data_IF_075646252815
#
_entry.id   IF_075646252815
#
_cell.length_a   1.000
_cell.length_b   1.000
_cell.length_c   1.000
_cell.angle_alpha   90.00
_cell.angle_beta   90.00
_cell.angle_gamma   90.00
#
_symmetry.space_group_name_H-M   'P 1'
#
loop_
_entity.id
_entity.type
_entity.pdbx_description
1 polymer ?
#
# COMPACT_ATOMS: atom_id res chain seq x y z
N UNK A 1 34.24 15.45 14.06
CA UNK A 1 33.24 13.77 13.79
C UNK A 1 32.34 13.83 12.93
N UNK A 2 31.94 13.35 12.19
CA UNK A 2 31.15 13.88 10.99
C UNK A 2 30.17 12.42 10.75
N UNK A 3 30.97 11.72 11.73
CA UNK A 3 29.52 10.20 12.47
C UNK A 3 28.73 10.65 13.30
N UNK A 4 27.49 11.18 13.37
CA UNK A 4 27.06 11.81 14.15
C UNK A 4 25.42 11.06 13.60
N UNK A 5 25.00 10.11 14.95
CA UNK A 5 23.31 10.49 14.86
C UNK A 5 22.68 11.31 16.46
N UNK A 6 21.41 11.61 15.31
CA UNK A 6 20.89 12.75 16.33
C UNK A 6 18.90 11.89 16.97
N UNK A 7 18.93 11.65 17.86
CA UNK A 7 17.83 10.92 18.14
C UNK A 7 16.70 11.91 18.90
N UNK A 8 15.41 11.72 18.03
CA UNK A 8 14.88 12.32 19.05
C UNK A 8 14.30 11.68 19.92
N UNK A 9 14.03 12.57 21.01
CA UNK A 9 13.92 12.42 22.65
C UNK A 9 12.70 12.67 23.37
N UNK A 10 12.04 12.34 24.47
CA UNK A 10 11.06 13.63 24.79
C UNK A 10 11.49 12.96 26.81
N UNK A 11 11.99 13.65 27.39
CA UNK A 11 12.44 13.66 28.92
C UNK A 11 11.73 13.34 29.90
N UNK A 12 10.64 12.09 29.61
CA UNK A 12 9.90 11.41 30.48
C UNK A 12 9.86 10.72 30.86
N UNK A 13 9.42 9.93 32.09
CA UNK A 13 9.61 8.72 32.20
C UNK A 13 8.61 7.93 32.73
N UNK A 14 7.52 6.92 32.35
CA UNK A 14 7.03 7.29 30.96
C UNK A 14 6.87 8.63 30.00
N UNK A 15 7.24 8.54 29.16
CA UNK A 15 6.16 9.93 28.19
C UNK A 15 4.96 9.31 27.66
N UNK A 16 4.30 9.89 28.41
CA UNK A 16 2.48 10.14 27.37
C UNK A 16 2.38 9.91 26.33
N UNK A 17 1.98 8.89 25.36
CA UNK A 17 1.88 8.66 23.84
C UNK A 17 1.45 9.95 22.84
N UNK A 18 0.88 10.92 24.03
CA UNK A 18 0.19 11.94 23.07
C UNK A 18 1.48 13.31 22.84
N UNK A 19 2.53 13.12 23.68
CA UNK A 19 3.60 13.80 23.70
C UNK A 19 5.08 13.51 23.16
N UNK A 20 5.04 12.04 22.72
CA UNK A 20 5.40 11.41 21.84
C UNK A 20 6.61 12.49 21.05
N UNK A 21 5.15 13.00 20.13
CA UNK A 21 5.67 13.88 18.59
C UNK A 21 6.72 13.06 17.91
N UNK A 22 6.20 12.25 17.60
CA UNK A 22 7.23 11.67 16.24
C UNK A 22 7.75 11.86 15.12
N UNK A 23 6.34 13.31 14.69
CA UNK A 23 6.90 14.20 13.92
C UNK A 23 8.34 14.83 13.61
N UNK A 24 8.41 15.00 14.92
CA UNK A 24 9.99 15.83 15.21
C UNK A 24 11.15 14.72 14.55
N UNK A 25 11.02 13.79 14.32
CA UNK A 25 11.87 12.48 13.27
C UNK A 25 12.15 13.04 11.75
N UNK A 26 10.76 13.61 11.28
CA UNK A 26 11.13 14.42 10.23
C UNK A 26 11.27 15.47 9.88
N UNK A 27 11.00 16.67 11.12
CA UNK A 27 11.78 17.99 11.30
C UNK A 27 13.17 17.82 11.51
N UNK A 28 13.42 16.63 12.03
CA UNK A 28 15.16 16.44 12.34
C UNK A 28 16.17 16.30 11.28
N UNK A 29 15.26 15.06 10.02
CA UNK A 29 15.68 14.80 8.63
C UNK A 29 15.83 16.26 7.88
N UNK A 30 14.60 17.06 7.78
CA UNK A 30 14.54 18.00 6.75
C UNK A 30 16.01 19.01 7.40
N UNK A 31 16.04 19.41 8.92
CA UNK A 31 16.74 20.56 9.07
C UNK A 31 18.08 19.74 9.10
N UNK A 32 18.59 18.82 9.34
CA UNK A 32 20.32 17.79 9.28
C UNK A 32 20.09 16.77 8.05
N UNK A 33 20.53 17.65 6.73
CA UNK A 33 20.66 16.33 5.65
C UNK A 33 21.44 15.92 5.99
N UNK A 34 21.87 14.74 5.44
CA UNK A 34 23.32 13.71 5.69
C UNK A 34 23.50 13.39 6.85
N UNK A 35 22.65 13.88 7.88
CA UNK A 35 23.17 13.31 9.32
C UNK A 35 21.71 12.24 9.58
N UNK A 36 22.36 11.33 10.38
CA UNK A 36 21.53 9.84 10.57
C UNK A 36 20.40 10.41 11.76
N UNK A 37 19.03 10.21 11.29
CA UNK A 37 17.78 10.37 12.26
C UNK A 37 17.33 9.00 13.16
N UNK A 38 16.89 9.44 14.21
CA UNK A 38 16.71 8.30 15.20
C UNK A 38 15.79 8.90 16.43
N UNK A 39 15.35 7.46 17.23
CA UNK A 39 14.50 7.93 18.21
C UNK A 39 14.68 7.03 19.77
N UNK A 40 14.79 7.98 20.36
CA UNK A 40 15.08 7.76 22.03
C UNK A 40 13.65 7.24 22.35
N UNK A 41 13.28 6.20 22.90
CA UNK A 41 11.63 6.14 23.06
C UNK A 41 11.56 5.95 24.75
N UNK A 42 10.99 6.92 25.38
CA UNK A 42 10.48 6.60 26.71
C UNK A 42 9.01 6.43 26.49
N UNK A 43 7.60 6.05 25.94
CA UNK A 43 6.80 5.36 26.26
C UNK A 43 6.70 4.07 26.98
N UNK A 44 5.72 4.06 27.60
CA UNK A 44 5.54 2.50 27.97
C UNK A 44 5.49 1.63 26.87
N UNK A 45 5.81 0.41 27.10
CA UNK A 45 5.70 -1.00 25.68
C UNK A 45 4.08 -0.94 26.11
N UNK A 46 3.59 -0.80 25.05
CA UNK A 46 2.18 -1.18 24.61
C UNK A 46 2.45 -3.21 23.70
N UNK A 47 0.83 -3.60 23.65
CA UNK A 47 0.92 -5.26 23.13
C UNK A 47 1.49 -5.03 21.84
N UNK A 48 1.65 -3.98 21.14
CA UNK A 48 1.81 -3.79 19.70
C UNK A 48 3.38 -3.29 19.01
N UNK A 49 3.96 -2.60 20.31
CA UNK A 49 5.09 -1.92 20.24
C UNK A 49 4.92 -0.72 18.95
N UNK A 50 3.70 -0.22 18.74
CA UNK A 50 3.70 0.79 17.76
C UNK A 50 3.88 2.36 17.53
N UNK A 51 4.44 2.55 19.12
CA UNK A 51 5.26 3.86 19.24
C UNK A 51 6.59 3.70 17.99
N UNK A 52 7.65 2.48 18.07
CA UNK A 52 8.56 2.00 17.97
C UNK A 52 8.11 1.85 16.24
N UNK A 53 7.10 1.03 15.59
CA UNK A 53 7.02 0.79 14.26
C UNK A 53 6.85 2.22 13.59
N UNK A 54 6.15 3.44 13.80
CA UNK A 54 5.68 4.25 13.53
C UNK A 54 7.20 5.55 13.76
N UNK A 55 7.83 5.44 14.60
CA UNK A 55 9.31 5.91 14.34
C UNK A 55 9.93 5.65 13.47
N UNK A 56 10.27 4.13 13.27
CA UNK A 56 10.36 3.34 12.17
C UNK A 56 9.60 4.39 10.80
N UNK A 57 8.21 4.19 10.01
CA UNK A 57 7.79 4.20 9.25
C UNK A 57 8.29 5.82 9.03
N UNK A 58 8.08 6.73 9.79
CA UNK A 58 8.51 8.18 9.55
C UNK A 58 10.16 8.26 9.38
N UNK A 59 10.88 7.46 9.68
CA UNK A 59 12.63 6.98 9.02
C UNK A 59 13.37 7.17 9.78
N UNK A 60 13.29 6.97 10.99
CA UNK A 60 14.09 5.92 12.25
C UNK A 60 15.69 5.77 11.94
N UNK A 61 16.88 5.92 11.89
CA UNK A 61 17.08 4.62 11.44
C UNK A 61 18.07 4.00 12.70
N UNK A 62 17.99 4.57 13.48
CA UNK A 62 18.68 3.90 14.65
C UNK A 62 17.70 4.48 15.87
N UNK A 63 17.04 3.73 16.79
CA UNK A 63 16.10 3.23 17.66
C UNK A 63 16.57 2.74 18.93
N UNK A 64 16.45 3.97 19.76
CA UNK A 64 17.01 3.46 20.98
C UNK A 64 15.81 3.14 22.51
N UNK A 65 15.78 2.11 23.50
CA UNK A 65 14.82 1.81 24.28
C UNK A 65 15.67 1.38 25.30
N UNK A 66 14.75 1.51 26.67
CA UNK A 66 15.22 0.87 27.94
C UNK A 66 14.98 -0.27 27.52
N UNK A 67 15.96 -1.33 28.30
CA UNK A 67 15.55 -2.88 27.94
C UNK A 67 15.50 -3.22 29.52
N UNK A 68 14.76 -4.31 30.08
CA UNK A 68 14.60 -5.11 30.84
C UNK A 68 14.25 -6.65 30.70
N UNK A 69 14.54 -7.55 31.57
CA UNK A 69 13.85 -8.91 31.75
C UNK A 69 12.74 -9.06 32.41
N UNK A 70 12.49 -8.37 33.71
CA UNK A 70 11.20 -7.94 33.69
C UNK A 70 10.73 -6.40 34.94
N UNK A 71 9.96 -6.36 33.85
CA UNK A 71 9.04 -5.13 33.75
C UNK A 71 8.82 -4.71 35.32
N UNK A 72 8.65 -5.91 36.33
CA UNK A 72 8.14 -5.75 37.54
C UNK A 72 9.42 -6.07 38.78
N UNK A 73 10.37 -5.59 38.57
CA UNK A 73 12.09 -5.76 39.20
C UNK A 73 11.34 -3.93 39.50
N UNK A 74 12.08 -4.24 40.62
CA UNK A 74 11.91 -2.46 41.14
C UNK A 74 12.97 -1.72 41.19
N UNK A 75 12.93 -0.62 40.80
CA UNK A 75 13.23 0.85 40.23
C UNK A 75 13.06 1.57 39.10
N UNK A 76 13.50 2.49 38.95
CA UNK A 76 12.70 3.72 37.65
C UNK A 76 12.22 3.53 36.96
N UNK A 77 13.58 2.61 36.24
CA UNK A 77 13.74 1.92 34.52
C UNK A 77 12.83 0.60 33.98
N UNK A 78 12.61 0.06 35.05
CA UNK A 78 11.84 -1.19 34.46
C UNK A 78 10.33 -1.27 33.99
N UNK A 79 9.48 -0.45 34.73
CA UNK A 79 7.85 -0.46 34.29
C UNK A 79 7.92 -0.16 33.03
N UNK A 80 8.48 0.84 32.14
CA UNK A 80 8.45 1.28 30.95
C UNK A 80 9.29 1.02 30.13
N UNK A 81 10.68 0.08 30.41
CA UNK A 81 11.27 -0.61 29.20
C UNK A 81 10.59 -1.40 28.83
N UNK A 82 11.25 -2.27 27.15
CA UNK A 82 11.04 -3.32 26.88
C UNK A 82 11.55 -4.17 27.02
N UNK A 83 10.36 -5.56 27.42
CA UNK A 83 11.15 -6.74 27.52
C UNK A 83 11.57 -7.85 26.44
N UNK A 84 11.90 -8.64 26.60
CA UNK A 84 12.29 -9.74 24.64
C UNK A 84 11.28 -10.09 24.10
N UNK A 85 10.33 -10.33 24.24
CA UNK A 85 9.25 -10.29 23.23
C UNK A 85 8.64 -8.80 23.28
N UNK A 86 8.66 -8.04 23.49
CA UNK A 86 8.45 -6.67 23.30
C UNK A 86 9.03 -6.28 22.02
N UNK A 87 10.17 -6.48 22.04
CA UNK A 87 11.90 -6.41 20.85
C UNK A 87 11.42 -7.75 19.91
N UNK A 88 10.98 -8.61 20.17
CA UNK A 88 10.50 -9.39 18.97
C UNK A 88 9.59 -9.11 18.04
N UNK A 89 8.42 -8.16 18.85
CA UNK A 89 7.54 -7.72 18.37
C UNK A 89 7.65 -6.45 17.78
N UNK A 90 8.41 -5.93 17.83
CA UNK A 90 9.10 -4.18 16.90
C UNK A 90 9.84 -4.90 16.00
N UNK A 91 10.74 -5.82 15.96
CA UNK A 91 11.44 -6.39 14.66
C UNK A 91 10.49 -7.17 13.72
N UNK A 92 9.44 -7.62 14.26
CA UNK A 92 8.49 -8.29 13.41
C UNK A 92 7.80 -6.95 12.56
N UNK A 93 7.27 -5.91 13.33
CA UNK A 93 6.53 -4.98 13.14
C UNK A 93 7.34 -4.55 11.66
N UNK A 94 8.90 -4.00 11.73
CA UNK A 94 9.67 -3.04 11.14
C UNK A 94 9.57 -4.21 9.66
N UNK A 95 10.00 -5.54 10.24
CA UNK A 95 10.17 -6.36 8.63
C UNK A 95 9.13 -6.62 8.15
N UNK A 96 7.36 -6.76 8.67
CA UNK A 96 6.33 -6.43 7.86
C UNK A 96 5.83 -5.01 7.53
N UNK A 97 6.35 -4.14 8.04
CA UNK A 97 6.37 -2.68 7.14
C UNK A 97 7.26 -2.76 5.61
N UNK A 98 8.38 -3.11 6.03
CA UNK A 98 9.31 -3.53 4.72
C UNK A 98 8.96 -4.13 3.64
N UNK A 99 7.74 -5.46 4.19
CA UNK A 99 7.05 -5.85 3.33
C UNK A 99 6.31 -5.50 2.50
N UNK A 100 5.50 -4.58 3.11
CA UNK A 100 3.98 -4.09 2.65
C UNK A 100 4.27 -3.05 1.95
N UNK A 101 5.71 -1.91 2.32
CA UNK A 101 5.82 -0.75 1.48
C UNK A 101 6.46 -1.00 0.39
N UNK A 102 6.72 -2.01 -0.22
CA UNK A 102 7.55 -2.22 -1.66
C UNK A 102 8.31 -1.45 -2.34
N UNK A 103 8.47 -1.36 -3.35
CA UNK A 103 9.23 -0.85 -3.97
C UNK A 103 8.61 0.49 -4.61
N UNK A 104 7.35 0.88 -4.52
CA UNK A 104 7.08 2.57 -4.63
C UNK A 104 6.34 2.54 -6.07
N UNK A 105 6.48 1.05 -7.71
CA UNK A 105 6.05 1.62 -8.74
C UNK A 105 5.16 0.76 -8.67
N UNK A 106 4.13 1.66 -9.46
CA UNK A 106 3.10 1.14 -9.90
C UNK A 106 3.29 0.23 -10.97
N UNK A 107 3.30 -1.15 -11.27
CA UNK A 107 3.05 -2.11 -12.08
C UNK A 107 1.72 -3.33 -11.84
N UNK A 108 1.45 -3.80 -13.24
CA UNK A 108 0.77 -4.88 -13.06
C UNK A 108 1.47 -6.00 -12.29
N UNK A 109 1.14 -6.58 -11.39
CA UNK A 109 1.49 -7.51 -10.56
C UNK A 109 1.09 -9.03 -11.52
N UNK A 110 1.73 -9.37 -11.16
CA UNK A 110 1.16 -11.32 -11.74
C UNK A 110 -0.22 -11.79 -11.00
N UNK A 111 -0.36 -11.39 -9.65
CA UNK A 111 -1.59 -11.99 -9.19
C UNK A 111 -2.68 -11.17 -9.85
N UNK A 112 -2.19 -9.87 -9.68
CA UNK A 112 -3.36 -9.29 -10.93
C UNK A 112 -3.88 -9.51 -12.47
N UNK A 113 -3.42 -10.16 -12.85
CA UNK A 113 -3.77 -10.67 -14.39
C UNK A 113 -4.98 -11.51 -14.75
N UNK A 114 -5.39 -12.23 -13.66
CA UNK A 114 -6.63 -13.53 -13.49
C UNK A 114 -8.03 -11.91 -13.45
N UNK A 115 -8.22 -11.40 -12.30
CA UNK A 115 -8.52 -10.42 -11.80
C UNK A 115 -8.88 -9.03 -13.09
N UNK A 116 -8.06 -8.97 -13.58
CA UNK A 116 -8.20 -8.06 -14.58
C UNK A 116 -8.46 -8.47 -15.54
N UNK A 117 -8.14 -9.76 -16.40
CA UNK A 117 -9.17 -10.46 -17.73
C UNK A 117 -10.72 -10.60 -17.15
N UNK A 118 -10.85 -11.48 -16.29
CA UNK A 118 -12.43 -11.12 -15.89
C UNK A 118 -12.91 -10.37 -14.92
N UNK A 119 -12.60 -9.50 -14.45
CA UNK A 119 -13.15 -8.23 -13.67
C UNK A 119 -13.97 -6.68 -14.83
N UNK A 120 -12.00 -6.87 -16.12
CA UNK A 120 -12.73 -5.57 -16.75
C UNK A 120 -13.83 -6.32 -17.87
N UNK A 121 -14.51 -5.54 -18.66
CA UNK A 121 -15.25 -5.48 -19.38
C UNK A 121 -14.82 -5.35 -21.05
N UNK A 122 -15.65 -6.07 -21.77
CA UNK A 122 -15.91 -5.68 -23.46
C UNK A 122 -17.32 -5.18 -23.66
N UNK A 123 -17.35 -4.92 -25.00
CA UNK A 123 -18.26 -4.53 -26.31
C UNK A 123 -19.04 -5.61 -26.56
N UNK A 124 -20.28 -5.94 -26.37
CA UNK A 124 -21.10 -7.12 -26.46
C UNK A 124 -22.04 -6.64 -27.29
N UNK A 125 -22.30 -7.78 -28.37
CA UNK A 125 -23.76 -7.26 -28.52
C UNK A 125 -25.19 -7.74 -28.05
N UNK A 126 -26.27 -6.60 -27.69
CA UNK A 126 -27.52 -6.33 -27.64
C UNK A 126 -28.81 -7.60 -28.01
N UNK A 127 -27.76 -7.93 -29.51
CA UNK A 127 -29.36 -8.51 -30.28
C UNK A 127 -27.90 -8.87 -31.44
N UNK A 128 -29.12 -10.22 -32.28
CA UNK A 128 -28.33 -10.18 -33.20
C UNK A 128 -28.10 -9.59 -34.37
N UNK A 129 -27.17 -10.03 -35.21
CA UNK A 129 -27.01 -9.10 -36.35
C UNK A 129 -26.48 -9.70 -37.38
N UNK A 130 -26.37 -9.24 -38.41
CA UNK A 130 -26.04 -10.03 -40.11
C UNK A 130 -24.85 -9.31 -40.70
N UNK A 131 -24.35 -10.17 -41.23
CA UNK A 131 -23.45 -9.21 -41.71
C UNK A 131 -23.57 -7.99 -42.69
N UNK A 132 -22.87 -7.06 -42.74
CA UNK A 132 -22.81 -5.68 -43.22
C UNK A 132 -23.77 -4.89 -42.81
N UNK A 133 -24.50 -4.69 -41.55
CA UNK A 133 -25.30 -4.40 -40.94
C UNK A 133 -24.38 -3.05 -39.92
N UNK A 134 -24.54 -2.35 -39.91
CA UNK A 134 -24.04 -1.02 -39.13
C UNK A 134 -24.49 -0.87 -37.99
N UNK A 135 -23.32 -1.15 -36.28
CA UNK A 135 -23.07 -1.06 -35.12
C UNK A 135 -23.67 0.53 -34.62
N UNK A 136 -24.92 0.11 -33.59
CA UNK A 136 -25.22 1.54 -33.54
C UNK A 136 -25.25 1.71 -32.17
N UNK A 137 -25.20 2.37 -31.06
CA UNK A 137 -25.32 2.50 -29.70
C UNK A 137 -25.67 2.01 -29.01
N UNK A 138 -27.40 1.43 -29.16
CA UNK A 138 -27.75 0.62 -28.50
C UNK A 138 -28.10 -0.64 -28.74
N UNK A 139 -26.73 -1.41 -29.92
CA UNK A 139 -26.97 -2.45 -29.98
C UNK A 139 -25.43 -3.24 -29.76
N UNK A 140 -24.79 -2.29 -28.60
CA UNK A 140 -23.58 -2.71 -27.83
C UNK A 140 -23.95 -2.47 -26.22
N UNK A 141 -23.50 -3.40 -25.46
CA UNK A 141 -24.09 -2.90 -23.99
C UNK A 141 -22.46 -3.20 -23.36
N UNK A 142 -21.43 -2.89 -22.25
CA UNK A 142 -20.45 -3.13 -21.63
C UNK A 142 -20.90 -4.90 -20.66
N UNK A 143 -20.34 -5.86 -20.66
CA UNK A 143 -20.29 -7.39 -20.21
C UNK A 143 -18.61 -7.62 -19.96
N UNK A 144 -18.82 -8.19 -18.82
CA UNK A 144 -17.79 -9.29 -18.08
C UNK A 144 -17.67 -10.63 -19.47
N UNK A 145 -16.20 -10.82 -19.72
CA UNK A 145 -15.03 -10.64 -19.35
C UNK A 145 -14.64 -9.75 -19.98
N UNK A 146 -13.23 -8.64 -19.98
CA UNK A 146 -12.67 -8.08 -20.73
C UNK A 146 -11.57 -8.74 -21.76
N UNK A 147 -11.98 -9.51 -22.36
CA UNK A 147 -11.19 -10.68 -23.31
C UNK A 147 -11.06 -10.02 -24.94
N UNK A 148 -12.37 -8.88 -25.19
CA UNK A 148 -12.65 -8.33 -26.51
C UNK A 148 -12.52 -6.86 -26.63
N UNK A 149 -13.06 -5.92 -27.19
CA UNK A 149 -12.99 -4.33 -27.73
C UNK A 149 -13.20 -4.27 -26.18
N UNK A 150 -12.41 -3.12 -25.11
CA UNK A 150 -12.53 -2.55 -24.47
C UNK A 150 -13.47 -1.67 -24.88
N UNK A 151 -14.73 -1.14 -23.54
CA UNK A 151 -16.07 0.01 -23.79
C UNK A 151 -15.27 1.45 -23.58
N UNK A 152 -14.24 1.71 -23.54
CA UNK A 152 -13.45 2.95 -23.98
C UNK A 152 -13.33 3.01 -25.36
N UNK A 153 -13.68 2.20 -26.58
CA UNK A 153 -13.78 2.23 -27.43
C UNK A 153 -15.10 2.36 -28.56
N UNK A 154 -15.91 2.55 -27.96
CA UNK A 154 -17.76 2.56 -28.21
C UNK A 154 -17.72 3.84 -29.30
N UNK A 155 -17.47 4.34 -28.83
CA UNK A 155 -17.24 5.47 -30.10
C UNK A 155 -16.58 5.21 -31.48
N UNK A 156 -15.74 4.37 -31.62
CA UNK A 156 -14.43 4.03 -32.99
C UNK A 156 -16.15 2.65 -33.32
N UNK A 157 -16.45 2.14 -32.63
CA UNK A 157 -16.92 0.60 -32.92
C UNK A 157 -18.29 0.77 -33.75
N UNK A 158 -19.02 2.29 -32.97
CA UNK A 158 -20.65 2.49 -33.34
C UNK A 158 -20.25 3.08 -35.31
N UNK A 159 -21.04 2.74 -36.24
CA UNK A 159 -20.77 2.93 -36.89
C UNK A 159 -20.03 1.86 -38.24
N UNK A 160 -19.04 1.27 -37.27
CA UNK A 160 -18.58 0.26 -38.40
C UNK A 160 -19.84 -0.46 -38.74
N UNK A 161 -19.39 -1.42 -39.43
CA UNK A 161 -20.13 -2.39 -40.21
C UNK A 161 -19.63 -3.87 -39.40
N UNK A 162 -20.24 -5.21 -39.14
CA UNK A 162 -20.27 -6.37 -39.10
C UNK A 162 -19.80 -7.48 -40.22
N UNK A 163 -18.59 -8.06 -39.89
CA UNK A 163 -18.43 -8.57 -41.19
C UNK A 163 -18.97 -10.09 -41.49
N UNK A 164 -19.59 -10.64 -40.78
CA UNK A 164 -20.68 -11.77 -40.19
C UNK A 164 -21.40 -11.71 -39.44
N UNK A 165 -21.84 -12.79 -40.03
CA UNK A 165 -23.32 -13.06 -38.83
C UNK A 165 -23.04 -13.29 -37.60
N UNK A 166 -23.00 -12.18 -36.33
CA UNK A 166 -22.75 -12.42 -35.41
C UNK A 166 -24.40 -12.59 -34.08
N UNK A 167 -24.56 -13.41 -33.03
CA UNK A 167 -25.50 -13.66 -32.61
C UNK A 167 -25.38 -12.50 -31.36
N UNK A 168 -26.51 -12.32 -30.09
CA UNK A 168 -26.46 -12.21 -29.65
C UNK A 168 -25.64 -11.90 -28.09
N UNK A 169 -25.39 -11.58 -27.34
CA UNK A 169 -24.25 -11.76 -26.61
C UNK A 169 -22.93 -11.69 -26.71
N UNK A 170 -22.82 -11.61 -28.13
CA UNK A 170 -21.04 -11.87 -28.93
C UNK A 170 -20.40 -11.05 -28.27
N UNK A 171 -19.34 -11.59 -27.62
CA UNK A 171 -18.32 -10.37 -27.15
C UNK A 171 -17.52 -10.06 -28.50
N UNK A 172 -17.41 -8.23 -28.96
CA UNK A 172 -16.51 -7.87 -30.14
C UNK A 172 -15.29 -7.84 -30.32
N UNK A 173 -14.93 -8.56 -31.31
CA UNK A 173 -13.14 -8.19 -31.46
C UNK A 173 -13.28 -7.62 -32.41
N UNK A 174 -12.25 -7.00 -32.46
CA UNK A 174 -11.78 -6.09 -33.76
C UNK A 174 -11.85 -6.61 -35.78
N UNK A 175 -11.79 -8.21 -35.21
CA UNK A 175 -11.86 -8.97 -36.71
C UNK A 175 -12.97 -9.25 -37.09
N UNK A 176 -14.14 -8.77 -36.27
CA UNK A 176 -15.79 -8.60 -36.22
C UNK A 176 -16.31 -7.74 -37.42
N UNK A 177 -15.92 -6.40 -37.04
CA UNK A 177 -16.08 -4.87 -37.39
C UNK A 177 -15.26 -3.85 -38.03
#
# INVERSE_FOLDING_TARGET
NNDITILHCVLSYPTDPKDANLRVIETLKRDFPGVKIGFSDHVAPDDTMMTLAVAYMLGAEVIEKHFTLDKTLPGNDHYHAGEPEDFKKAIANFKWIDTVLGSGEKTVLECELTPRREARRSLVLTRDMKSGEVIKEEDIMPKRPGIGISPEFAEIVVGRKVVKDLEEDTILTWDMI
#
